data_IF_264744061392
#
_entry.id   IF_264744061392
#
_cell.length_a   1.000
_cell.length_b   1.000
_cell.length_c   1.000
_cell.angle_alpha   90.00
_cell.angle_beta   90.00
_cell.angle_gamma   90.00
#
_symmetry.space_group_name_H-M   'P 1'
#
loop_
_entity.id
_entity.type
_entity.pdbx_description
1 polymer ?
#
# COMPACT_ATOMS: atom_id res chain seq x y z
N UNK A 1 3.74 6.98 18.17
CA UNK A 1 2.09 7.04 18.08
C UNK A 1 1.58 5.98 18.65
N UNK A 2 0.90 6.38 19.78
CA UNK A 2 0.31 5.69 20.94
C UNK A 2 -1.08 5.66 20.86
N UNK A 3 -1.91 6.86 20.46
CA UNK A 3 -3.19 7.08 20.02
C UNK A 3 -3.81 7.45 18.67
N UNK A 4 -4.91 7.34 18.98
CA UNK A 4 -5.99 7.91 17.65
C UNK A 4 -5.68 9.48 17.42
N UNK A 5 -5.63 9.84 18.52
CA UNK A 5 -5.44 11.65 18.85
C UNK A 5 -4.42 12.13 18.35
N UNK A 6 -2.73 10.93 18.54
CA UNK A 6 -1.73 11.48 18.31
C UNK A 6 -1.60 11.05 16.48
N UNK A 7 -2.39 10.18 16.24
CA UNK A 7 -2.22 10.03 14.69
C UNK A 7 -2.96 11.07 13.74
N UNK A 8 -4.25 11.48 14.31
CA UNK A 8 -4.76 12.43 13.60
C UNK A 8 -4.05 14.14 13.98
N UNK A 9 -3.57 13.99 15.09
CA UNK A 9 -2.57 15.26 15.06
C UNK A 9 -1.25 15.06 13.91
N UNK A 10 -0.64 13.73 13.64
CA UNK A 10 0.35 13.94 13.14
C UNK A 10 -0.10 14.41 11.09
N UNK A 11 -1.19 13.61 11.04
CA UNK A 11 -1.87 13.94 9.63
C UNK A 11 -2.20 15.72 9.18
N UNK A 12 -2.43 15.78 10.53
CA UNK A 12 -2.83 17.41 9.79
C UNK A 12 -1.58 18.03 10.25
N UNK A 13 -0.45 17.40 10.65
CA UNK A 13 0.79 18.89 10.08
C UNK A 13 1.13 18.75 8.75
N UNK A 14 0.52 17.94 7.63
CA UNK A 14 0.75 17.83 6.42
C UNK A 14 -0.48 18.28 5.71
N UNK A 15 0.13 19.06 4.45
CA UNK A 15 -0.92 19.83 3.70
C UNK A 15 -1.91 18.09 2.42
N UNK A 16 -0.73 17.36 2.78
CA UNK A 16 -1.12 16.11 1.36
C UNK A 16 -0.68 15.15 2.48
N UNK A 17 -1.34 14.50 3.38
CA UNK A 17 -0.23 13.26 3.97
C UNK A 17 -0.71 11.96 3.29
N UNK A 18 0.32 11.04 3.41
CA UNK A 18 -0.04 10.01 2.68
C UNK A 18 0.13 8.47 3.72
N UNK A 19 -1.10 8.20 3.60
CA UNK A 19 -1.44 6.87 4.47
C UNK A 19 -1.49 5.24 4.02
N UNK A 20 -0.39 4.76 4.69
CA UNK A 20 -0.16 3.02 3.93
C UNK A 20 -1.37 2.68 4.43
N UNK A 21 -2.09 1.95 4.01
CA UNK A 21 -3.30 0.98 4.38
C UNK A 21 -2.59 -0.37 3.80
N UNK A 22 -2.35 -1.42 4.77
CA UNK A 22 -2.47 -2.94 4.29
C UNK A 22 -2.66 -3.91 5.63
N UNK A 23 -2.35 -4.58 5.08
CA UNK A 23 -3.04 -5.84 6.54
C UNK A 23 -2.94 -7.59 5.43
N UNK A 24 -3.60 -8.05 6.92
CA UNK A 24 -3.73 -9.35 6.46
C UNK A 24 -4.94 -9.90 5.25
N UNK A 25 -3.93 -10.94 4.19
CA UNK A 25 -4.59 -11.21 2.80
C UNK A 25 -5.91 -11.86 3.19
N UNK A 26 -5.68 -13.01 4.50
CA UNK A 26 -6.96 -13.74 5.02
C UNK A 26 -7.60 -12.91 6.27
N UNK A 27 -8.91 -12.44 6.20
CA UNK A 27 -9.46 -11.54 7.06
C UNK A 27 -11.20 -12.24 7.36
N UNK A 28 -11.90 -12.01 8.37
CA UNK A 28 -12.94 -12.27 8.46
C UNK A 28 -14.21 -11.15 7.97
N UNK A 29 -15.18 -11.48 7.25
CA UNK A 29 -16.13 -11.21 7.23
C UNK A 29 -16.85 -9.64 7.74
N UNK A 30 -16.61 -10.01 8.89
CA UNK A 30 -17.19 -8.70 10.08
C UNK A 30 -15.36 -7.60 10.17
N UNK A 31 -14.31 -8.10 10.28
CA UNK A 31 -12.97 -7.35 9.95
C UNK A 31 -13.06 -6.61 8.57
N UNK A 32 -13.86 -7.51 7.71
CA UNK A 32 -13.85 -6.79 6.14
C UNK A 32 -14.39 -5.66 6.46
N UNK A 33 -15.39 -5.74 7.08
CA UNK A 33 -16.68 -4.53 7.20
C UNK A 33 -16.11 -3.39 7.90
N UNK A 34 -15.44 -3.94 8.82
CA UNK A 34 -14.48 -2.85 9.78
C UNK A 34 -13.36 -1.87 8.91
N UNK A 35 -12.82 -2.34 8.13
CA UNK A 35 -11.72 -2.10 6.76
C UNK A 35 -12.09 -1.13 6.01
N UNK A 36 -13.39 -1.55 5.22
CA UNK A 36 -14.21 -0.42 4.57
C UNK A 36 -14.71 0.79 5.15
N UNK A 37 -15.27 0.43 6.83
CA UNK A 37 -15.45 1.99 7.49
C UNK A 37 -14.20 2.47 7.99
N UNK A 38 -13.06 2.02 8.24
CA UNK A 38 -11.63 2.63 8.94
C UNK A 38 -11.10 3.43 7.26
N UNK A 39 -11.31 2.15 5.83
CA UNK A 39 -10.86 3.23 4.98
C UNK A 39 -11.72 4.43 4.61
N UNK A 40 -12.97 4.47 4.53
CA UNK A 40 -13.78 5.19 4.35
C UNK A 40 -14.00 6.71 5.20
N UNK A 41 -13.93 5.82 6.65
CA UNK A 41 -13.77 7.43 7.51
C UNK A 41 -12.50 7.93 7.46
N UNK A 42 -11.35 7.36 7.11
CA UNK A 42 -9.94 8.27 7.07
C UNK A 42 -9.98 8.98 6.06
N UNK A 43 -10.66 9.02 4.43
CA UNK A 43 -10.82 9.76 3.64
C UNK A 43 -12.17 10.75 3.74
N UNK A 44 -12.89 10.49 4.28
CA UNK A 44 -13.82 11.67 5.20
C UNK A 44 -13.09 12.71 5.87
N UNK A 45 -12.50 12.53 6.82
CA UNK A 45 -11.87 13.31 8.03
C UNK A 45 -10.78 13.81 6.88
N UNK A 46 -10.22 13.31 5.99
CA UNK A 46 -8.68 13.87 5.70
C UNK A 46 -9.09 13.98 3.80
N UNK A 47 -9.71 15.48 3.70
CA UNK A 47 -9.87 15.18 2.36
C UNK A 47 -8.31 15.68 1.35
N UNK A 48 -7.90 16.10 2.19
CA UNK A 48 -6.32 16.06 1.59
C UNK A 48 -5.43 14.91 2.04
N UNK A 49 -5.65 14.01 1.95
CA UNK A 49 -5.22 12.26 2.23
C UNK A 49 -4.83 12.06 1.27
N UNK A 50 -3.84 11.13 0.90
CA UNK A 50 -3.68 10.06 -0.35
C UNK A 50 -3.26 8.99 0.79
N UNK A 51 -3.93 7.87 0.27
CA UNK A 51 -4.39 6.41 0.84
C UNK A 51 -3.41 5.70 -0.63
N UNK A 52 -2.59 4.39 0.34
CA UNK A 52 -1.27 3.81 -0.32
C UNK A 52 -1.71 2.57 -0.18
N UNK A 53 -1.37 1.42 -1.01
CA UNK A 53 -2.22 0.16 -0.52
C UNK A 53 -1.34 -1.18 -1.72
N UNK A 54 -0.71 -1.88 -1.15
CA UNK A 54 -0.68 -2.68 -2.39
C UNK A 54 -1.21 -4.12 -3.06
N UNK A 55 -2.59 -3.60 -3.19
CA UNK A 55 -3.57 -3.98 -4.09
C UNK A 55 -3.30 -6.19 -3.14
N UNK A 56 -3.42 -6.28 -2.62
CA UNK A 56 -3.36 -7.55 -2.41
C UNK A 56 -5.23 -8.23 -1.65
N UNK A 57 -5.60 -9.21 -1.46
CA UNK A 57 -6.86 -9.97 -1.28
C UNK A 57 -7.00 -9.31 0.52
N UNK A 58 -8.00 -8.97 0.94
CA UNK A 58 -8.25 -9.02 2.45
C UNK A 58 -7.96 -7.55 2.71
N UNK A 59 -7.32 -7.53 3.61
CA UNK A 59 -7.46 -6.07 4.09
C UNK A 59 -6.89 -4.87 3.60
N UNK A 60 -6.34 -5.08 1.91
CA UNK A 60 -5.82 -4.03 1.30
C UNK A 60 -6.95 -4.04 0.56
N UNK A 61 -7.76 -4.84 -0.42
CA UNK A 61 -8.94 -4.38 -0.86
C UNK A 61 -9.60 -3.58 -0.27
N UNK A 62 -10.01 -4.32 1.12
CA UNK A 62 -11.33 -3.70 1.87
C UNK A 62 -11.07 -2.19 2.39
N UNK A 63 -9.57 -1.81 2.87
CA UNK A 63 -9.45 -0.14 2.90
C UNK A 63 -9.34 0.15 1.37
N UNK A 64 -9.30 0.02 0.43
CA UNK A 64 -9.31 0.37 -0.98
C UNK A 64 -10.42 0.61 -1.21
N UNK A 65 -11.96 0.07 -0.90
CA UNK A 65 -12.95 -0.15 -1.05
C UNK A 65 -13.53 1.00 -0.61
N UNK A 66 -13.36 1.30 0.77
CA UNK A 66 -13.91 2.23 1.96
C UNK A 66 -12.89 2.94 1.14
N UNK A 67 -11.99 3.67 0.64
CA UNK A 67 -11.57 5.25 0.01
C UNK A 67 -12.19 5.18 -0.73
N UNK A 68 -12.38 4.06 -1.86
CA UNK A 68 -12.77 4.43 -2.98
C UNK A 68 -14.35 4.92 -3.22
N UNK A 69 -15.22 4.69 -2.34
CA UNK A 69 -16.64 5.00 -1.76
C UNK A 69 -16.40 6.94 -1.79
N UNK A 70 -15.40 7.21 -1.08
CA UNK A 70 -15.61 8.84 -1.24
C UNK A 70 -14.64 9.64 -2.39
N UNK A 71 -13.17 9.16 -2.59
CA UNK A 71 -12.61 9.82 -3.92
C UNK A 71 -11.51 8.64 -4.76
N UNK A 72 -11.88 7.90 -5.01
CA UNK A 72 -10.82 6.47 -5.92
C UNK A 72 -9.75 6.91 -6.39
N UNK A 73 -9.79 7.95 -6.65
CA UNK A 73 -8.32 9.28 -7.56
C UNK A 73 -7.41 9.32 -6.27
N UNK A 74 -7.43 9.36 -5.26
CA UNK A 74 -6.74 9.82 -3.93
C UNK A 74 -6.10 8.00 -3.64
N UNK A 75 -6.50 6.92 -3.86
CA UNK A 75 -6.11 5.98 -3.83
C UNK A 75 -4.80 5.65 -4.78
N UNK A 76 -4.02 5.23 -4.09
CA UNK A 76 -2.25 5.05 -4.99
C UNK A 76 -1.82 3.30 -4.49
N UNK A 77 -2.26 2.39 -5.84
CA UNK A 77 -2.12 1.02 -5.73
C UNK A 77 -1.13 0.38 -6.42
N UNK A 78 0.18 0.48 -5.59
CA UNK A 78 1.49 0.11 -6.18
C UNK A 78 1.42 -1.70 -5.92
N UNK A 79 1.87 -1.94 -7.69
CA UNK A 79 1.41 -3.83 -7.64
C UNK A 79 2.89 -3.87 -7.86
N UNK A 80 3.15 -5.43 -7.48
CA UNK A 80 4.60 -5.71 -7.57
C UNK A 80 4.66 -5.92 -9.35
N UNK A 81 4.05 -5.91 -10.00
CA UNK A 81 3.36 -6.19 -11.67
C UNK A 81 2.85 -5.60 -12.21
N UNK A 82 2.63 -4.89 -13.05
CA UNK A 82 1.25 -4.34 -13.74
C UNK A 82 0.11 -5.45 -14.56
N UNK A 83 0.07 -6.09 -14.59
CA UNK A 83 -0.75 -7.08 -14.59
C UNK A 83 -1.25 -7.53 -13.30
N UNK A 84 -0.63 -7.42 -12.22
CA UNK A 84 -1.07 -7.76 -10.80
C UNK A 84 -2.52 -7.65 -10.64
N UNK A 85 -3.46 -8.94 -10.07
CA UNK A 85 -4.98 -8.40 -9.99
C UNK A 85 -5.65 -7.73 -10.89
N UNK A 86 -5.42 -7.67 -12.17
CA UNK A 86 -6.08 -6.79 -12.93
C UNK A 86 -7.52 -6.84 -12.84
N UNK A 87 -8.33 -7.69 -12.98
CA UNK A 87 -10.08 -8.13 -13.34
C UNK A 87 -10.57 -7.30 -11.39
N UNK A 88 -9.28 -7.45 -10.18
CA UNK A 88 -9.84 -6.49 -9.23
C UNK A 88 -9.73 -5.56 -8.83
N UNK A 89 -9.09 -4.63 -10.06
CA UNK A 89 -8.51 -3.19 -9.54
C UNK A 89 -9.99 -2.41 -9.56
N UNK A 90 -9.85 -1.33 -8.60
CA UNK A 90 -10.60 0.01 -8.15
C UNK A 90 -10.59 0.81 -9.61
N UNK A 91 -12.18 1.27 -10.02
CA UNK A 91 -12.02 2.12 -11.10
C UNK A 91 -11.79 3.58 -10.79
N UNK A 92 -11.09 4.33 -11.06
CA UNK A 92 -10.31 5.88 -10.83
C UNK A 92 -9.38 5.54 -10.10
N UNK A 93 -8.70 4.71 -9.47
CA UNK A 93 -7.42 4.29 -8.88
C UNK A 93 -5.70 4.61 -9.52
N UNK A 94 -4.82 5.80 -9.32
CA UNK A 94 -3.75 5.36 -9.93
C UNK A 94 -3.23 4.07 -9.33
N UNK A 95 -2.59 3.15 -10.19
CA UNK A 95 -1.78 1.91 -10.26
C UNK A 95 -0.48 2.13 -10.59
N UNK A 96 0.63 1.94 -10.19
CA UNK A 96 1.72 1.86 -10.81
C UNK A 96 2.07 0.58 -9.97
N UNK A 97 3.39 0.02 -10.73
CA UNK A 97 4.53 -1.24 -10.48
C UNK A 97 5.85 -0.98 -10.69
N UNK A 98 6.78 -1.40 -10.06
CA UNK A 98 8.26 -0.81 -10.13
C UNK A 98 8.79 -1.04 -11.37
N UNK A 99 8.44 -1.75 -12.46
CA UNK A 99 8.98 -1.36 -13.91
C UNK A 99 8.50 -0.32 -14.17
N UNK A 100 7.38 0.30 -13.77
CA UNK A 100 7.18 1.42 -14.65
C UNK A 100 8.33 2.90 -14.29
N UNK A 101 9.63 2.28 -14.47
CA UNK A 101 10.36 3.65 -14.58
C UNK A 101 10.66 4.60 -13.68
N UNK A 102 11.59 4.11 -12.66
CA UNK A 102 12.72 5.44 -12.22
C UNK A 102 11.53 6.28 -10.73
N UNK A 103 10.57 5.57 -11.04
CA UNK A 103 9.93 6.27 -9.81
C UNK A 103 10.19 5.84 -8.23
N UNK A 104 10.37 4.17 -8.65
CA UNK A 104 10.76 3.29 -7.61
C UNK A 104 12.21 2.96 -7.12
N UNK A 105 12.65 2.72 -7.64
CA UNK A 105 14.46 2.42 -7.64
C UNK A 105 15.44 3.64 -7.28
N UNK A 106 15.09 3.77 -6.20
CA UNK A 106 16.61 4.80 -5.47
C UNK A 106 17.30 3.25 -5.16
N UNK A 107 18.79 3.50 -6.05
CA UNK A 107 19.26 2.41 -5.29
C UNK A 107 19.90 2.09 -4.26
N UNK A 108 19.92 3.33 -3.26
CA UNK A 108 20.50 4.03 -2.08
C UNK A 108 19.56 3.26 -1.27
N UNK A 109 18.17 3.28 -1.31
CA UNK A 109 16.74 2.71 -0.63
C UNK A 109 16.77 1.59 -0.56
N UNK A 110 17.08 0.73 -1.44
CA UNK A 110 17.17 -0.48 -2.20
C UNK A 110 18.49 -1.36 -0.79
N UNK A 111 19.34 -0.43 -1.00
CA UNK A 111 20.58 -1.00 -0.49
C UNK A 111 20.01 -0.89 0.72
N UNK A 112 19.92 0.48 1.59
CA UNK A 112 19.54 0.51 2.95
C UNK A 112 18.54 -0.67 3.34
N UNK A 113 17.22 -1.02 2.42
CA UNK A 113 16.05 -2.13 2.70
C UNK A 113 16.81 -3.43 2.82
N UNK A 114 18.02 -3.85 1.92
CA UNK A 114 18.85 -5.00 1.72
C UNK A 114 19.27 -5.27 3.23
N UNK A 115 20.08 -4.26 3.77
CA UNK A 115 21.03 -4.29 4.81
C UNK A 115 20.67 -4.08 6.57
N UNK A 116 18.84 -3.91 5.86
CA UNK A 116 18.40 -3.00 7.26
C UNK A 116 17.88 -4.93 8.61
N UNK A 117 17.72 -5.56 7.44
CA UNK A 117 17.36 -6.70 8.82
C UNK A 117 18.14 -8.31 7.87
N UNK A 118 18.61 -9.19 8.69
CA UNK A 118 19.06 -10.56 7.74
C UNK A 118 18.31 -11.71 7.23
N UNK A 119 16.48 -10.60 7.86
CA UNK A 119 15.70 -11.19 6.93
C UNK A 119 15.27 -11.14 5.44
N UNK A 120 15.61 -9.61 5.36
CA UNK A 120 15.24 -8.82 3.55
C UNK A 120 16.53 -9.50 3.43
N UNK A 121 17.75 -9.38 3.64
CA UNK A 121 18.63 -10.47 3.01
C UNK A 121 18.49 -11.54 2.66
N UNK A 122 18.13 -12.42 2.78
CA UNK A 122 17.45 -13.97 3.15
C UNK A 122 16.66 -13.68 2.26
N UNK A 123 15.53 -13.04 2.32
CA UNK A 123 13.94 -12.90 1.08
C UNK A 123 14.41 -12.25 -0.09
N UNK A 124 15.84 -11.49 0.06
CA UNK A 124 16.39 -11.07 -1.26
C UNK A 124 17.27 -11.86 -2.08
N UNK A 125 17.97 -12.80 -1.42
CA UNK A 125 18.65 -14.32 -2.05
C UNK A 125 17.43 -15.32 -2.62
N UNK A 126 16.32 -15.30 -1.71
CA UNK A 126 15.62 -16.47 -2.07
C UNK A 126 14.67 -15.73 -3.64
N UNK A 127 14.64 -14.38 -3.72
CA UNK A 127 13.31 -14.34 -4.87
C UNK A 127 14.19 -12.94 -5.71
N UNK A 128 15.38 -12.52 -4.94
CA UNK A 128 16.69 -11.51 -6.02
C UNK A 128 16.73 -12.44 -7.32
N UNK A 129 16.54 -13.43 -7.59
CA UNK A 129 17.25 -14.53 -8.77
C UNK A 129 16.39 -14.00 -10.08
N UNK A 130 16.63 -14.38 -11.28
CA UNK A 130 16.46 -13.82 -12.70
C UNK A 130 15.44 -14.49 -13.07
N UNK A 131 14.01 -14.03 -13.50
CA UNK A 131 13.25 -15.06 -14.28
C UNK A 131 12.07 -14.74 -13.19
N UNK A 132 12.18 -14.97 -12.05
CA UNK A 132 11.49 -15.11 -10.57
C UNK A 132 10.31 -13.48 -10.01
N UNK A 133 10.97 -12.60 -11.09
CA UNK A 133 9.72 -11.26 -10.46
C UNK A 133 10.26 -11.00 -9.02
N UNK A 134 11.05 -11.54 -8.33
CA UNK A 134 11.65 -11.56 -6.56
C UNK A 134 11.76 -10.33 -5.97
N UNK A 135 12.24 -9.62 -6.66
CA UNK A 135 13.26 -8.58 -6.14
C UNK A 135 12.11 -7.40 -5.98
N UNK A 136 11.29 -7.40 -6.98
CA UNK A 136 10.01 -6.42 -7.25
C UNK A 136 9.20 -6.67 -6.21
N UNK A 137 9.03 -7.66 -5.48
CA UNK A 137 7.77 -8.06 -4.72
C UNK A 137 8.13 -7.98 -3.04
N UNK A 138 9.52 -7.40 -2.80
CA UNK A 138 10.22 -7.76 -1.64
C UNK A 138 10.73 -5.78 -1.36
N UNK A 139 10.33 -4.83 -2.23
CA UNK A 139 10.57 -3.71 -2.32
C UNK A 139 9.09 -3.41 -1.63
N UNK A 140 8.32 -3.98 -1.75
CA UNK A 140 7.02 -3.35 -1.54
C UNK A 140 5.95 -4.07 -0.56
#
# INVERSE_FOLDING_TARGET
MTSWTDFCALLKLHAEPVVLLEGRRSITPADAVKAVRMGRFLAEQFPGGRFRSGNAEGSDAAFAEGVAMVDPARLEVVTPYPGHRHKARVAGADYAAPCDAGRLCEPELLAQTVQATPENQRLIAQYGRPGKGGLRRLIW
#
